data_IF_294741019611
#
_entry.id   IF_294741019611
#
_cell.length_a   1.000
_cell.length_b   1.000
_cell.length_c   1.000
_cell.angle_alpha   90.00
_cell.angle_beta   90.00
_cell.angle_gamma   90.00
#
_symmetry.space_group_name_H-M   'P 1'
#
loop_
_entity.id
_entity.type
_entity.pdbx_description
1 polymer ?
#
# COMPACT_ATOMS: atom_id res chain seq x y z
N UNK A 1 0.68 34.09 50.07
CA UNK A 1 0.75 32.73 49.65
C UNK A 1 -0.18 31.75 49.09
N UNK A 2 -0.34 31.42 48.00
CA UNK A 2 -1.66 30.92 47.53
C UNK A 2 -0.30 29.83 46.40
N UNK A 3 -0.76 28.32 46.93
CA UNK A 3 -0.45 27.33 46.30
C UNK A 3 -0.59 26.66 44.87
N UNK A 4 0.66 26.82 43.87
CA UNK A 4 0.56 26.09 42.65
C UNK A 4 0.32 24.89 42.69
N UNK A 5 -1.03 24.56 42.57
CA UNK A 5 -1.22 23.46 42.14
C UNK A 5 -1.01 22.81 40.79
N UNK A 6 0.47 22.40 40.16
CA UNK A 6 0.84 22.21 39.09
C UNK A 6 -0.47 20.55 38.27
N UNK A 7 -1.36 21.41 37.52
CA UNK A 7 -2.25 20.10 36.74
C UNK A 7 -1.31 19.61 35.86
N UNK A 8 -0.84 18.08 36.62
CA UNK A 8 -0.57 17.44 35.70
C UNK A 8 -1.75 16.63 35.06
N UNK A 9 -1.95 16.76 33.60
CA UNK A 9 -2.78 15.88 32.81
C UNK A 9 -2.35 14.68 32.53
N UNK A 10 -3.06 13.54 33.30
CA UNK A 10 -2.61 12.49 32.88
C UNK A 10 -2.65 11.76 31.35
N UNK A 11 -1.50 11.73 30.60
CA UNK A 11 -1.57 11.15 29.43
C UNK A 11 -2.43 9.74 29.47
N UNK A 12 -3.46 9.76 28.70
CA UNK A 12 -4.06 8.65 29.32
C UNK A 12 -3.48 7.64 27.84
N UNK A 13 -2.85 6.76 28.09
CA UNK A 13 -2.20 5.75 27.51
C UNK A 13 -3.20 4.64 27.20
N UNK A 14 -3.95 4.89 25.94
CA UNK A 14 -4.75 4.22 25.41
C UNK A 14 -4.34 2.71 25.54
N UNK A 15 -4.66 2.04 26.44
CA UNK A 15 -4.20 0.07 26.20
C UNK A 15 -4.96 -0.20 25.45
N UNK A 16 -4.34 -0.34 24.14
CA UNK A 16 -5.00 -1.13 23.50
C UNK A 16 -5.58 -2.86 24.04
N UNK A 17 -6.78 -2.95 24.15
CA UNK A 17 -7.08 -4.26 24.59
C UNK A 17 -6.91 -5.36 23.54
N UNK A 18 -6.72 -6.80 24.74
CA UNK A 18 -5.75 -7.40 24.00
C UNK A 18 -7.18 -7.98 22.58
N UNK A 19 -8.11 -8.09 23.10
CA UNK A 19 -9.34 -7.95 21.41
C UNK A 19 -9.06 -7.55 20.54
N UNK A 20 -8.61 -6.07 20.59
CA UNK A 20 -8.71 -5.14 19.49
C UNK A 20 -7.65 -5.26 18.87
N UNK A 21 -6.33 -6.22 19.44
CA UNK A 21 -5.19 -6.65 18.81
C UNK A 21 -5.36 -7.82 17.73
N UNK A 22 -6.04 -8.54 18.57
CA UNK A 22 -6.34 -9.86 17.56
C UNK A 22 -7.17 -10.29 16.86
N UNK A 23 -8.39 -8.89 16.69
CA UNK A 23 -9.02 -8.64 15.64
C UNK A 23 -8.15 -7.66 14.17
N UNK A 24 -7.33 -7.45 14.89
CA UNK A 24 -6.51 -6.71 13.91
C UNK A 24 -5.81 -7.66 13.32
N UNK A 25 -5.70 -8.83 14.03
CA UNK A 25 -4.76 -9.77 13.35
C UNK A 25 -5.02 -10.18 12.38
N UNK A 26 -6.43 -11.43 12.66
CA UNK A 26 -7.26 -11.80 12.13
C UNK A 26 -7.86 -11.26 11.20
N UNK A 27 -8.07 -9.95 11.09
CA UNK A 27 -8.75 -9.08 9.74
C UNK A 27 -7.25 -8.81 8.87
N UNK A 28 -6.35 -8.75 9.06
CA UNK A 28 -5.36 -8.45 8.19
C UNK A 28 -4.86 -10.01 7.67
N UNK A 29 -4.69 -11.09 8.45
CA UNK A 29 -4.92 -12.50 7.88
C UNK A 29 -5.64 -12.50 6.57
N UNK A 30 -7.10 -12.78 7.03
CA UNK A 30 -8.06 -12.47 6.38
C UNK A 30 -7.80 -11.82 4.68
N UNK A 31 -7.30 -11.01 4.92
CA UNK A 31 -6.99 -10.08 4.08
C UNK A 31 -6.14 -10.27 2.82
N UNK A 32 -5.03 -10.44 3.82
CA UNK A 32 -4.01 -11.64 2.95
C UNK A 32 -4.43 -13.01 1.99
N UNK A 33 -4.72 -13.68 2.83
CA UNK A 33 -5.36 -14.86 2.15
C UNK A 33 -6.40 -14.39 0.74
N UNK A 34 -7.24 -13.53 1.42
CA UNK A 34 -8.37 -13.45 0.36
C UNK A 34 -7.44 -13.01 -0.88
N UNK A 35 -6.40 -11.97 -0.75
CA UNK A 35 -5.14 -11.22 -1.82
C UNK A 35 -5.04 -12.19 -2.80
N UNK A 36 -4.37 -13.44 -1.63
CA UNK A 36 -3.67 -14.52 -2.55
C UNK A 36 -4.17 -15.12 -3.22
N UNK A 37 -5.21 -15.79 -2.40
CA UNK A 37 -6.09 -16.97 -3.33
C UNK A 37 -7.25 -16.38 -4.15
N UNK A 38 -7.42 -15.10 -4.46
CA UNK A 38 -8.03 -14.03 -5.60
C UNK A 38 -7.09 -14.20 -6.52
N UNK A 39 -5.70 -13.79 -6.47
CA UNK A 39 -5.01 -13.93 -7.37
C UNK A 39 -4.76 -15.08 -7.79
N UNK A 40 -4.11 -16.10 -6.91
CA UNK A 40 -3.98 -17.37 -7.30
C UNK A 40 -5.61 -17.94 -8.77
N UNK A 41 -5.99 -17.75 -7.92
CA UNK A 41 -7.69 -18.29 -8.75
C UNK A 41 -7.70 -17.49 -10.46
N UNK A 42 -7.18 -15.91 -10.03
CA UNK A 42 -7.55 -15.30 -11.55
C UNK A 42 -8.45 -15.04 -12.34
N UNK A 43 -8.17 -15.10 -13.29
CA UNK A 43 -9.60 -14.53 -14.38
C UNK A 43 -10.15 -13.67 -14.03
N UNK A 44 -11.67 -13.76 -13.98
CA UNK A 44 -12.80 -12.65 -14.42
C UNK A 44 -13.44 -12.66 -12.59
N UNK A 45 -12.94 -13.84 -11.77
CA UNK A 45 -13.07 -13.52 -10.17
C UNK A 45 -11.84 -12.67 -9.55
N UNK A 46 -10.62 -12.55 -10.20
CA UNK A 46 -9.72 -11.50 -10.08
C UNK A 46 -10.05 -10.13 -10.33
N UNK A 47 -10.56 -9.86 -11.92
CA UNK A 47 -10.97 -8.55 -12.38
C UNK A 47 -11.91 -8.36 -11.72
N UNK A 48 -13.25 -8.85 -11.45
CA UNK A 48 -14.41 -8.47 -10.15
C UNK A 48 -13.60 -8.12 -8.60
N UNK A 49 -12.66 -8.90 -8.45
CA UNK A 49 -12.24 -7.97 -7.27
C UNK A 49 -10.98 -7.02 -6.90
N UNK A 50 -10.89 -6.67 -8.38
CA UNK A 50 -10.19 -5.23 -8.19
C UNK A 50 -11.01 -4.44 -8.71
N UNK A 51 -11.89 -4.20 -9.32
CA UNK A 51 -13.22 -3.11 -9.87
C UNK A 51 -13.93 -3.03 -8.76
N UNK A 52 -14.54 -4.36 -7.48
CA UNK A 52 -14.92 -3.94 -6.34
C UNK A 52 -14.25 -3.30 -5.72
N UNK A 53 -12.77 -3.61 -5.20
CA UNK A 53 -11.87 -2.32 -4.63
C UNK A 53 -11.87 -1.41 -5.42
N UNK A 54 -11.76 -0.74 -6.73
CA UNK A 54 -11.77 0.23 -7.39
C UNK A 54 -12.98 0.90 -6.53
N UNK A 55 -14.26 1.05 -6.86
CA UNK A 55 -14.90 1.18 -6.44
C UNK A 55 -15.17 1.67 -5.06
N UNK A 56 -14.99 0.77 -4.01
CA UNK A 56 -14.66 0.79 -2.51
C UNK A 56 -14.15 2.43 -2.46
N UNK A 57 -12.63 2.32 -3.23
CA UNK A 57 -11.74 3.20 -3.05
C UNK A 57 -12.74 4.61 -3.39
N UNK A 58 -12.96 4.20 -4.32
CA UNK A 58 -13.63 5.83 -5.26
C UNK A 58 -14.99 6.12 -4.14
N UNK A 59 -15.81 5.51 -3.85
CA UNK A 59 -16.94 5.94 -2.66
C UNK A 59 -16.16 6.44 -1.47
N UNK A 60 -15.10 5.68 -1.00
CA UNK A 60 -14.29 6.42 0.01
C UNK A 60 -13.15 7.97 -0.18
N UNK A 61 -13.13 8.18 -1.16
CA UNK A 61 -12.51 9.54 -1.82
C UNK A 61 -13.95 10.25 -1.88
N UNK A 62 -15.07 10.02 -2.44
CA UNK A 62 -15.87 10.74 -2.42
C UNK A 62 -16.59 11.14 -0.86
N UNK A 63 -16.36 10.57 -0.09
CA UNK A 63 -16.67 11.27 1.63
C UNK A 63 -15.68 11.80 1.94
N UNK A 64 -14.14 11.54 1.88
CA UNK A 64 -13.01 12.47 2.05
C UNK A 64 -13.48 13.88 1.61
N UNK A 65 -13.99 14.62 -0.11
CA UNK A 65 -13.57 15.29 -0.25
C UNK A 65 -14.95 16.40 -0.24
N UNK A 66 -16.15 15.36 0.20
CA UNK A 66 -17.41 15.66 0.39
C UNK A 66 -17.67 17.72 0.86
N UNK A 67 -16.84 18.13 1.34
CA UNK A 67 -16.79 19.25 1.98
C UNK A 67 -15.80 20.48 0.90
N UNK A 68 -14.96 19.63 0.26
CA UNK A 68 -14.66 21.27 -0.73
C UNK A 68 -15.12 21.85 -1.60
N UNK A 69 -14.94 23.07 -2.14
CA UNK A 69 -15.58 23.52 -2.54
C UNK A 69 -15.35 23.48 -4.18
N UNK A 70 -14.16 22.75 -4.26
CA UNK A 70 -13.69 22.86 -5.66
C UNK A 70 -13.88 20.91 -5.79
N UNK A 71 -15.07 19.98 -5.08
CA UNK A 71 -15.69 19.21 -5.25
C UNK A 71 -15.67 18.19 -6.35
N UNK A 72 -15.76 19.05 -7.47
CA UNK A 72 -15.63 18.25 -8.70
C UNK A 72 -14.67 18.15 -9.42
N UNK A 73 -13.61 18.55 -9.11
CA UNK A 73 -12.30 18.78 -9.45
C UNK A 73 -11.70 17.45 -8.95
N UNK A 74 -11.88 17.11 -7.45
CA UNK A 74 -11.61 16.21 -6.58
C UNK A 74 -12.56 14.64 -6.70
N UNK A 75 -13.71 14.99 -7.70
CA UNK A 75 -14.54 13.57 -7.64
C UNK A 75 -13.61 13.28 -9.23
N UNK A 76 -13.30 14.34 -10.43
CA UNK A 76 -12.39 13.50 -10.78
C UNK A 76 -10.94 13.06 -10.80
N UNK A 77 -10.11 13.68 -10.11
CA UNK A 77 -8.83 13.20 -9.43
C UNK A 77 -9.52 11.91 -8.11
N UNK A 78 -10.46 11.54 -8.00
CA UNK A 78 -10.70 10.29 -7.22
C UNK A 78 -10.96 9.36 -8.34
N UNK A 79 -11.35 9.51 -9.41
CA UNK A 79 -12.30 8.53 -10.42
C UNK A 79 -10.69 8.06 -11.43
N UNK A 80 -10.12 8.55 -11.41
CA UNK A 80 -8.59 8.15 -12.03
C UNK A 80 -7.84 7.62 -10.75
N UNK A 81 -7.79 7.84 -9.38
CA UNK A 81 -7.25 7.11 -8.34
C UNK A 81 -7.90 5.70 -8.22
N UNK A 82 -9.21 5.80 -8.36
CA UNK A 82 -10.10 4.33 -8.60
C UNK A 82 -9.58 3.59 -9.72
N UNK A 83 -9.35 3.92 -10.81
CA UNK A 83 -8.85 3.34 -12.15
C UNK A 83 -7.52 3.06 -11.96
N UNK A 84 -6.48 3.55 -11.37
CA UNK A 84 -5.24 3.57 -10.71
C UNK A 84 -5.28 2.11 -9.91
N UNK A 85 -6.11 2.11 -9.16
CA UNK A 85 -6.00 1.31 -7.97
C UNK A 85 -6.44 -0.29 -8.63
N UNK A 86 -7.51 -0.35 -9.60
CA UNK A 86 -8.03 -1.36 -10.61
C UNK A 86 -7.68 -2.05 -11.51
N UNK A 87 -7.08 -1.03 -12.61
CA UNK A 87 -6.48 -1.71 -13.81
C UNK A 87 -5.24 -2.27 -13.33
N UNK A 88 -4.16 -1.49 -13.26
CA UNK A 88 -2.73 -2.09 -12.72
C UNK A 88 -2.44 -3.64 -12.25
N UNK A 89 -3.27 -3.96 -11.67
CA UNK A 89 -3.45 -5.30 -11.40
C UNK A 89 -3.69 -6.28 -12.11
N UNK A 90 -4.81 -5.85 -12.85
CA UNK A 90 -5.75 -6.65 -13.62
C UNK A 90 -4.48 -6.90 -14.93
N UNK A 91 -4.22 -5.69 -15.36
CA UNK A 91 -3.56 -5.83 -16.57
C UNK A 91 -1.91 -6.96 -16.56
N UNK A 92 -1.45 -6.49 -14.95
CA UNK A 92 -0.29 -7.64 -14.94
C UNK A 92 -0.91 -8.71 -14.76
N UNK A 93 -1.77 -9.21 -14.32
CA UNK A 93 -2.30 -10.60 -13.79
C UNK A 93 -2.85 -11.31 -15.24
N UNK A 94 -2.94 -10.47 -16.00
CA UNK A 94 -3.49 -11.05 -17.74
C UNK A 94 -2.11 -11.17 -18.44
N UNK A 95 -1.10 -10.91 -17.92
CA UNK A 95 0.41 -11.41 -18.66
C UNK A 95 -0.10 -12.85 -18.97
N UNK A 96 0.47 -13.21 -20.44
CA UNK A 96 0.46 -14.75 -20.70
C UNK A 96 1.96 -15.41 -19.83
N UNK A 97 2.99 -14.43 -19.96
CA UNK A 97 4.14 -14.59 -19.00
C UNK A 97 3.86 -14.37 -17.85
N UNK A 98 4.22 -14.97 -16.77
CA UNK A 98 4.74 -13.99 -15.26
C UNK A 98 3.46 -13.28 -14.62
N UNK A 99 1.72 -13.86 -15.38
CA UNK A 99 1.19 -13.22 -14.74
C UNK A 99 0.73 -13.03 -12.81
N UNK A 100 0.53 -14.15 -12.76
CA UNK A 100 0.84 -14.70 -11.20
C UNK A 100 1.52 -14.34 -10.32
N UNK A 101 3.30 -14.52 -11.36
CA UNK A 101 4.09 -13.76 -10.26
C UNK A 101 4.42 -12.69 -10.37
N UNK A 102 3.75 -11.78 -11.58
CA UNK A 102 4.28 -10.35 -11.44
C UNK A 102 3.32 -9.95 -10.05
N UNK A 103 1.70 -10.25 -9.58
CA UNK A 103 1.05 -10.07 -8.47
C UNK A 103 1.70 -10.55 -7.03
N UNK A 104 2.14 -11.74 -7.24
CA UNK A 104 2.83 -12.11 -5.77
C UNK A 104 4.00 -11.46 -5.85
N UNK A 105 5.05 -10.84 -6.80
CA UNK A 105 6.22 -10.04 -6.65
C UNK A 105 5.42 -9.15 -6.18
N UNK A 106 4.52 -8.00 -6.74
CA UNK A 106 3.94 -6.65 -6.13
C UNK A 106 3.59 -6.69 -4.57
N UNK A 107 2.79 -7.64 -4.42
CA UNK A 107 2.54 -8.13 -3.11
C UNK A 107 3.51 -8.30 -2.16
N UNK A 108 4.69 -9.58 -2.63
CA UNK A 108 5.73 -9.64 -1.75
C UNK A 108 6.91 -8.09 -1.53
N UNK A 109 6.82 -7.61 -2.52
CA UNK A 109 7.84 -5.99 -2.26
C UNK A 109 7.07 -4.86 -1.25
N UNK A 110 5.63 -4.83 -1.67
CA UNK A 110 4.98 -3.96 -0.66
C UNK A 110 4.53 -3.87 0.80
N UNK A 111 4.16 -5.32 1.19
CA UNK A 111 4.29 -5.91 1.96
C UNK A 111 5.47 -5.75 3.28
N UNK A 112 6.70 -6.30 2.26
CA UNK A 112 7.62 -6.59 2.94
C UNK A 112 8.07 -4.97 3.36
N UNK A 113 8.00 -3.97 1.91
CA UNK A 113 7.97 -2.68 2.43
C UNK A 113 7.42 -2.12 3.78
N UNK A 114 6.61 -2.40 4.29
CA UNK A 114 5.77 -2.05 5.14
C UNK A 114 6.33 -2.52 6.62
N UNK A 115 6.39 -3.82 6.85
CA UNK A 115 6.52 -4.74 7.67
C UNK A 115 7.89 -4.54 8.13
N UNK A 116 9.24 -4.46 7.33
CA UNK A 116 10.39 -3.66 7.28
C UNK A 116 10.59 -2.63 7.72
N UNK A 117 9.89 -1.51 7.26
CA UNK A 117 9.43 -0.13 7.52
C UNK A 117 8.84 0.21 9.37
N UNK A 118 8.40 -0.57 9.51
CA UNK A 118 7.49 -0.34 10.47
C UNK A 118 8.51 -1.25 11.82
N UNK A 119 9.22 -2.37 10.98
CA UNK A 119 9.86 -2.93 12.21
C UNK A 119 11.14 -2.30 12.57
N UNK A 120 11.88 -2.12 11.56
CA UNK A 120 13.53 -1.16 11.58
C UNK A 120 12.95 0.02 12.24
N UNK A 121 11.79 0.91 11.92
CA UNK A 121 11.62 1.62 12.28
C UNK A 121 11.36 2.02 13.43
N UNK A 122 10.97 1.12 14.24
CA UNK A 122 10.77 1.24 15.81
C UNK A 122 11.62 0.91 16.22
N UNK A 123 12.23 -0.20 15.85
CA UNK A 123 13.60 -0.80 16.99
C UNK A 123 14.81 0.29 16.71
N UNK A 124 14.92 1.18 15.51
CA UNK A 124 16.29 1.90 14.85
C UNK A 124 16.01 3.31 15.37
N UNK A 125 14.56 3.60 15.77
CA UNK A 125 14.24 5.12 15.61
C UNK A 125 14.65 6.22 14.45
N UNK A 126 15.01 7.48 15.43
CA UNK A 126 15.40 8.13 14.63
C UNK A 126 14.85 9.66 13.63
N UNK A 127 15.45 10.61 13.06
CA UNK A 127 14.92 11.48 12.15
C UNK A 127 13.32 11.00 11.25
N UNK A 128 12.65 11.88 11.38
CA UNK A 128 11.19 11.55 10.68
C UNK A 128 11.77 12.11 9.22
N UNK A 129 10.72 11.49 8.34
CA UNK A 129 10.81 11.94 7.11
C UNK A 129 9.91 13.30 6.86
N UNK A 130 8.92 13.14 6.99
CA UNK A 130 7.73 14.12 6.70
C UNK A 130 6.73 13.93 8.39
N UNK A 131 7.23 14.97 9.76
CA UNK A 131 6.20 14.97 10.76
C UNK A 131 4.45 15.65 9.89
N UNK A 132 4.88 16.24 9.53
CA UNK A 132 3.17 17.38 8.98
C UNK A 132 2.25 16.01 8.47
N UNK A 133 2.75 15.13 7.65
CA UNK A 133 2.26 14.45 7.39
C UNK A 133 2.02 12.91 7.65
N UNK A 134 2.99 11.81 8.29
CA UNK A 134 3.23 11.36 8.63
C UNK A 134 4.10 11.09 10.10
N UNK A 135 3.74 11.27 11.33
CA UNK A 135 4.31 11.40 11.96
C UNK A 135 5.19 10.11 12.90
N UNK A 136 5.07 9.21 11.94
CA UNK A 136 5.30 7.44 13.08
C UNK A 136 6.50 7.93 12.02
N UNK A 137 6.69 7.53 10.77
CA UNK A 137 7.75 7.14 9.74
C UNK A 137 9.10 7.76 10.25
N UNK A 138 10.14 7.18 10.00
CA UNK A 138 11.48 7.22 9.99
C UNK A 138 12.49 6.85 8.91
N UNK A 139 13.18 7.95 8.67
CA UNK A 139 14.14 7.38 7.88
C UNK A 139 15.24 6.08 7.99
N UNK A 140 15.25 5.75 8.89
CA UNK A 140 15.48 4.22 9.32
C UNK A 140 14.95 2.98 8.59
N UNK A 141 13.58 3.73 8.79
CA UNK A 141 11.96 2.78 8.28
C UNK A 141 12.37 2.51 7.31
N UNK A 142 12.44 3.59 6.56
CA UNK A 142 12.40 3.69 5.07
C UNK A 142 13.35 3.15 4.55
N UNK A 143 14.41 2.97 4.67
CA UNK A 143 15.60 1.99 4.27
C UNK A 143 15.36 0.87 4.55
N UNK A 144 14.62 0.10 6.35
CA UNK A 144 14.77 -0.72 6.58
C UNK A 144 13.58 -1.91 5.05
N UNK A 145 12.83 -1.00 5.26
CA UNK A 145 11.55 -1.22 4.44
C UNK A 145 12.23 -1.83 3.08
N UNK A 146 12.79 -0.42 2.30
CA UNK A 146 13.66 -1.18 1.13
C UNK A 146 14.55 -2.07 1.18
N UNK A 147 15.43 -2.77 2.11
CA UNK A 147 15.68 -3.75 2.41
C UNK A 147 15.33 -4.72 2.22
N UNK A 148 14.29 -5.05 3.57
CA UNK A 148 13.07 -6.51 3.12
C UNK A 148 12.42 -6.38 1.72
N UNK A 149 12.42 -5.62 0.87
CA UNK A 149 11.50 -5.66 -0.30
C UNK A 149 12.68 -6.45 -0.88
N UNK A 150 13.50 -5.42 -0.91
CA UNK A 150 14.80 -6.46 -1.40
C UNK A 150 14.90 -8.01 -2.00
N UNK A 151 14.92 -8.29 -0.39
CA UNK A 151 15.42 -9.57 -0.08
C UNK A 151 14.22 -9.98 -0.38
N UNK A 152 12.56 -10.03 -0.41
CA UNK A 152 11.86 -10.80 -0.90
C UNK A 152 11.25 -11.31 -2.01
N UNK A 153 11.34 -9.60 -2.54
CA UNK A 153 11.77 -9.54 -4.28
C UNK A 153 12.53 -10.48 -4.69
N UNK A 154 13.83 -10.61 -4.22
CA UNK A 154 14.65 -11.58 -4.77
C UNK A 154 14.54 -13.35 -4.54
N UNK A 155 13.54 -13.23 -3.11
CA UNK A 155 13.12 -14.58 -2.75
C UNK A 155 12.05 -15.06 -4.09
N UNK A 156 11.07 -14.10 -4.14
CA UNK A 156 10.06 -14.38 -5.38
C UNK A 156 10.38 -14.88 -6.44
N UNK A 157 11.37 -14.16 -7.52
CA UNK A 157 12.20 -14.41 -8.64
C UNK A 157 12.72 -15.01 -8.25
N UNK A 158 13.67 -15.55 -7.70
CA UNK A 158 14.68 -16.68 -7.35
C UNK A 158 13.66 -18.35 -7.80
N UNK A 159 12.77 -18.35 -6.71
CA UNK A 159 11.81 -19.63 -6.94
C UNK A 159 11.09 -19.50 -8.22
N UNK A 160 10.89 -18.65 -8.94
CA UNK A 160 10.16 -18.25 -10.54
C UNK A 160 11.35 -18.61 -10.96
N UNK A 161 12.00 -19.03 -11.42
CA UNK A 161 13.47 -19.38 -11.98
C UNK A 161 13.91 -18.19 -12.78
N UNK A 162 13.28 -16.85 -12.64
CA UNK A 162 14.00 -15.38 -13.06
C UNK A 162 15.31 -14.98 -12.61
N UNK A 163 15.27 -14.82 -13.26
CA UNK A 163 17.50 -14.09 -13.31
C UNK A 163 17.23 -13.06 -12.29
N UNK A 164 18.10 -12.61 -11.72
CA UNK A 164 18.36 -11.21 -10.32
C UNK A 164 18.50 -10.64 -10.68
N UNK A 165 19.39 -10.14 -11.76
CA UNK A 165 20.08 -9.12 -12.51
C UNK A 165 19.30 -7.47 -12.32
N UNK A 166 18.29 -7.35 -12.71
CA UNK A 166 17.45 -5.64 -12.99
C UNK A 166 16.86 -5.65 -11.81
N UNK A 167 16.16 -7.05 -11.17
CA UNK A 167 15.17 -6.93 -9.86
C UNK A 167 15.54 -5.75 -8.67
N UNK A 168 16.79 -6.04 -8.79
CA UNK A 168 17.12 -5.05 -7.29
C UNK A 168 17.10 -4.06 -7.18
N UNK A 169 16.96 -3.45 -8.74
CA UNK A 169 16.50 -1.97 -8.90
C UNK A 169 15.29 -1.51 -8.70
N UNK A 170 14.88 -2.29 -10.25
CA UNK A 170 13.25 -2.59 -9.71
C UNK A 170 12.38 -2.50 -8.94
N UNK A 171 12.90 -3.56 -7.63
CA UNK A 171 12.59 -3.44 -6.21
C UNK A 171 12.32 -2.31 -5.45
N UNK A 172 13.88 -1.83 -5.14
CA UNK A 172 14.01 -0.56 -4.93
C UNK A 172 12.89 0.39 -5.40
N UNK A 173 12.76 0.30 -6.93
CA UNK A 173 12.07 1.33 -7.58
C UNK A 173 10.46 1.39 -6.89
N UNK A 174 9.89 0.54 -6.96
CA UNK A 174 8.72 -0.27 -6.51
C UNK A 174 8.70 0.02 -5.07
N UNK A 175 9.50 0.11 -3.76
CA UNK A 175 9.73 0.17 -3.01
C UNK A 175 9.25 1.46 -2.42
N UNK A 176 10.42 2.46 -2.94
CA UNK A 176 10.37 4.05 -3.12
C UNK A 176 9.08 4.20 -3.50
N UNK A 177 8.24 3.93 -4.45
CA UNK A 177 7.09 3.87 -5.02
C UNK A 177 5.40 3.76 -4.48
N UNK A 178 5.77 2.92 -3.47
CA UNK A 178 4.81 2.60 -2.19
C UNK A 178 4.92 3.17 -1.12
N UNK A 179 6.14 3.99 -0.85
CA UNK A 179 6.36 4.32 0.57
C UNK A 179 5.70 5.69 -0.10
N UNK A 180 5.87 6.36 -1.23
CA UNK A 180 5.53 7.54 -1.57
C UNK A 180 3.76 7.73 -2.40
N UNK A 181 3.06 6.29 -1.94
CA UNK A 181 1.67 5.81 -2.37
C UNK A 181 1.58 6.44 -0.77
N UNK A 182 1.68 5.74 0.21
CA UNK A 182 1.28 6.38 1.57
C UNK A 182 0.96 7.31 2.05
N UNK A 183 2.54 8.44 1.64
CA UNK A 183 2.46 9.18 1.64
C UNK A 183 1.26 10.52 1.06
N UNK A 184 1.11 10.24 -0.38
CA UNK A 184 0.18 10.87 -0.87
C UNK A 184 -1.02 10.51 -0.22
N UNK A 185 -1.51 9.18 -0.34
CA UNK A 185 -2.84 9.17 0.73
C UNK A 185 -3.18 9.91 1.94
N UNK A 186 -1.74 9.68 2.93
CA UNK A 186 -1.88 10.57 4.24
C UNK A 186 -2.13 12.19 3.95
N UNK A 187 -1.18 12.33 2.79
CA UNK A 187 -1.71 14.15 2.88
C UNK A 187 -2.67 14.35 2.35
N UNK A 188 -2.98 13.54 1.60
CA UNK A 188 -5.16 14.30 1.14
C UNK A 188 -5.49 13.59 2.34
N UNK A 189 -5.70 13.09 3.45
CA UNK A 189 -6.53 12.79 4.28
C UNK A 189 -6.34 13.62 5.59
N UNK A 190 -5.14 14.35 5.43
CA UNK A 190 -4.58 15.60 6.27
C UNK A 190 -5.28 16.66 5.43
N UNK A 191 -5.25 17.05 4.04
CA UNK A 191 -5.53 18.28 3.73
C UNK A 191 -6.92 18.45 4.24
N UNK A 192 -8.17 17.20 4.19
CA UNK A 192 -9.34 16.99 4.56
C UNK A 192 -9.98 17.20 5.94
N UNK A 193 -8.48 17.30 6.82
CA UNK A 193 -9.10 17.42 8.36
C UNK A 193 -9.42 15.65 8.51
N UNK A 194 -9.32 14.49 7.82
CA UNK A 194 -9.41 13.12 7.93
C UNK A 194 -8.66 12.00 8.76
N UNK A 195 -8.38 11.46 9.34
CA UNK A 195 -7.40 10.06 9.39
C UNK A 195 -7.52 8.99 8.58
N UNK A 196 -8.60 9.07 8.91
CA UNK A 196 -8.74 7.00 8.27
C UNK A 196 -10.01 7.61 7.05
N UNK A 197 -9.86 6.90 5.92
CA UNK A 197 -10.62 7.01 5.04
C UNK A 197 -12.33 6.37 4.92
N UNK A 198 -12.37 5.35 6.23
CA UNK A 198 -13.34 5.02 6.17
C UNK A 198 -13.13 3.76 7.82
N UNK A 199 -14.12 3.16 7.86
CA UNK A 199 -14.15 2.06 8.80
C UNK A 199 -14.78 0.85 8.34
N UNK A 200 -15.16 0.12 7.03
CA UNK A 200 -15.39 -1.01 6.59
C UNK A 200 -14.68 -1.79 6.80
N UNK A 201 -13.32 -1.62 7.20
CA UNK A 201 -12.50 -3.10 7.51
C UNK A 201 -12.22 -2.80 8.91
N UNK A 202 -12.85 -3.85 9.49
CA UNK A 202 -12.56 -3.98 11.42
C UNK A 202 -11.07 -4.15 11.98
N UNK A 203 -10.97 -2.85 12.57
CA UNK A 203 -9.52 -2.67 13.19
C UNK A 203 -8.73 -2.19 12.23
N UNK A 204 -9.12 -1.78 10.97
CA UNK A 204 -7.99 -1.82 9.69
C UNK A 204 -8.31 -0.53 9.04
N UNK A 205 -9.43 0.09 9.37
CA UNK A 205 -9.68 1.15 8.55
C UNK A 205 -10.77 1.00 7.14
N UNK A 206 -10.38 2.10 6.13
CA UNK A 206 -10.74 2.04 4.71
C UNK A 206 -9.98 0.78 4.28
N UNK A 207 -10.89 0.75 2.50
CA UNK A 207 -9.69 0.13 1.63
C UNK A 207 -8.89 0.62 1.20
N UNK A 208 -9.14 2.24 0.90
CA UNK A 208 -8.20 3.01 0.81
C UNK A 208 -6.38 2.69 1.36
N UNK A 209 -6.89 3.19 2.92
CA UNK A 209 -5.95 2.75 3.69
C UNK A 209 -5.09 1.84 3.55
N UNK A 210 -5.10 0.48 2.75
CA UNK A 210 -4.65 -0.79 2.55
C UNK A 210 -4.36 -1.00 1.62
N UNK A 211 -4.17 -0.08 1.03
CA UNK A 211 -4.02 -0.31 -1.12
C UNK A 211 -3.13 0.90 -1.28
N UNK A 212 -2.89 2.09 -0.58
CA UNK A 212 -2.28 3.33 -0.84
C UNK A 212 -1.01 3.16 -1.43
N UNK A 213 -0.31 2.53 -0.59
CA UNK A 213 1.49 2.15 -0.97
C UNK A 213 1.16 1.08 -2.68
N UNK A 214 0.24 0.25 -1.98
CA UNK A 214 0.43 -0.75 -3.68
C UNK A 214 -0.33 -0.46 -4.92
N UNK A 215 -1.25 0.93 -4.92
CA UNK A 215 -1.56 1.74 -6.03
C UNK A 215 -0.52 2.23 -6.63
N UNK A 216 0.29 2.93 -5.95
CA UNK A 216 1.42 3.97 -6.85
C UNK A 216 2.25 2.24 -7.51
N UNK A 217 2.89 1.48 -6.39
CA UNK A 217 3.69 0.54 -6.58
C UNK A 217 3.17 -0.30 -8.13
N UNK A 218 2.02 -0.61 -8.22
CA UNK A 218 1.22 -1.27 -9.47
C UNK A 218 1.10 -0.25 -10.66
N UNK A 219 0.85 1.08 -10.39
CA UNK A 219 0.65 1.75 -11.52
C UNK A 219 2.54 1.92 -12.19
N UNK A 220 3.13 1.86 -11.57
CA UNK A 220 4.92 1.92 -11.80
C UNK A 220 5.35 0.65 -12.72
N UNK A 221 4.84 -0.20 -11.83
CA UNK A 221 4.87 -1.76 -11.96
C UNK A 221 4.40 -1.76 -13.54
N UNK A 222 3.25 -1.62 -13.94
CA UNK A 222 2.08 -1.93 -15.07
C UNK A 222 2.82 -1.21 -16.37
N UNK A 223 2.95 0.43 -16.01
CA UNK A 223 4.02 1.32 -16.82
C UNK A 223 5.07 0.60 -17.20
N UNK A 224 6.79 0.32 -16.38
CA UNK A 224 7.46 -0.23 -17.12
C UNK A 224 7.26 -1.85 -17.49
N UNK A 225 6.01 -2.87 -17.19
CA UNK A 225 5.84 -3.99 -17.69
C UNK A 225 5.00 -3.24 -19.15
N UNK A 226 4.62 -2.66 -19.61
CA UNK A 226 3.64 -2.61 -20.94
C UNK A 226 5.11 -1.94 -21.91
N UNK A 227 6.08 -0.66 -21.38
CA UNK A 227 6.86 -0.15 -21.82
C UNK A 227 7.72 -1.30 -22.19
N UNK A 228 8.23 -2.62 -21.61
CA UNK A 228 9.34 -2.98 -21.65
C UNK A 228 8.57 -4.84 -22.77
N UNK A 229 7.75 -5.03 -22.19
CA UNK A 229 6.65 -6.24 -22.98
C UNK A 229 5.01 -6.17 -23.83
N UNK A 230 5.25 -4.63 -24.16
CA UNK A 230 3.89 -4.70 -24.38
C UNK A 230 2.64 -5.17 -23.91
N UNK A 231 1.45 -4.82 -24.19
CA UNK A 231 0.12 -5.24 -24.23
C UNK A 231 -0.25 -6.72 -23.60
N UNK A 232 0.54 -7.79 -24.16
CA UNK A 232 0.04 -9.77 -24.53
C UNK A 232 1.17 -9.85 -23.41
N UNK A 233 2.31 -9.21 -22.84
CA UNK A 233 3.45 -9.69 -21.68
C UNK A 233 3.77 -8.68 -21.01
N UNK A 234 3.03 -7.73 -20.20
CA UNK A 234 3.29 -6.62 -19.18
C UNK A 234 4.16 -7.33 -17.91
N UNK A 235 3.91 -8.51 -17.64
CA UNK A 235 4.76 -9.18 -16.68
C UNK A 235 5.50 -9.92 -16.90
N UNK A 236 5.96 -10.38 -18.38
CA UNK A 236 7.18 -10.48 -18.81
C UNK A 236 8.14 -9.32 -18.77
N UNK A 237 7.56 -8.30 -19.26
CA UNK A 237 8.68 -7.02 -19.43
C UNK A 237 8.79 -6.15 -18.23
N UNK A 238 7.83 -6.70 -17.10
CA UNK A 238 8.43 -6.41 -15.65
C UNK A 238 9.54 -7.15 -14.94
N UNK A 239 9.54 -8.16 -14.90
CA UNK A 239 9.94 -9.07 -14.58
C UNK A 239 11.61 -9.73 -14.92
N UNK A 240 11.61 -10.11 -16.35
CA UNK A 240 12.68 -10.55 -17.26
C UNK A 240 13.57 -9.11 -17.57
N UNK A 241 14.97 -9.13 -17.29
CA UNK A 241 15.94 -8.00 -17.25
C UNK A 241 17.00 -8.21 -18.33
#
# INVERSE_FOLDING_TARGET
MPDDAAHSSPTLRVRLSRSDLWVRVASGIVMAVLAVGVAWIGGFIFDVFWIAAGILIFWEWKKIVASSPFRWLWILAGLFYALIAALPPIILRHSVDFGLVSILFLFGVVWATDIGGYVVGRVIGGAKVWPAVSPKKTWSGTLGGIVAAVIVGCIVVHFSGIPIGGIIILTVALSIASQAGDFFESAIKRHFGVKDASNIIPGHGGVMDRLDGFIVAALIAVLIGLARGGLIQPGRGLLVW
#
